data_IF_861591355856
#
_entry.id   IF_861591355856
#
_cell.length_a   1.000
_cell.length_b   1.000
_cell.length_c   1.000
_cell.angle_alpha   90.00
_cell.angle_beta   90.00
_cell.angle_gamma   90.00
#
_symmetry.space_group_name_H-M   'P 1'
#
loop_
_entity.id
_entity.type
_entity.pdbx_description
1 polymer ?
#
# COMPACT_ATOMS: atom_id res chain seq x y z
N UNK A 1 21.69 12.38 -22.79
CA UNK A 1 21.79 11.98 -22.08
C UNK A 1 22.21 12.09 -20.32
N UNK A 2 22.70 12.87 -19.67
CA UNK A 2 22.62 13.55 -18.83
C UNK A 2 21.74 13.84 -18.13
N UNK A 3 20.36 14.73 -19.08
CA UNK A 3 19.29 15.12 -18.14
C UNK A 3 18.30 14.02 -18.39
N UNK A 4 18.47 12.72 -18.76
CA UNK A 4 17.58 12.04 -18.42
C UNK A 4 17.94 11.05 -17.21
N UNK A 5 19.16 11.39 -16.75
CA UNK A 5 19.58 10.31 -15.79
C UNK A 5 19.23 11.06 -14.66
N UNK A 6 19.58 12.51 -14.42
CA UNK A 6 18.89 13.38 -13.54
C UNK A 6 17.46 13.21 -13.38
N UNK A 7 16.85 13.29 -14.16
CA UNK A 7 15.28 12.95 -13.88
C UNK A 7 14.68 11.80 -13.76
N UNK A 8 15.62 10.62 -13.74
CA UNK A 8 15.16 9.10 -13.43
C UNK A 8 15.73 9.55 -11.91
N UNK A 9 16.59 10.10 -11.39
CA UNK A 9 17.26 10.12 -10.17
C UNK A 9 16.18 10.56 -9.07
N UNK A 10 15.75 11.95 -10.05
CA UNK A 10 14.41 12.63 -9.16
C UNK A 10 13.33 12.28 -8.95
N UNK A 11 13.01 11.13 -9.59
CA UNK A 11 12.01 10.40 -9.64
C UNK A 11 12.47 9.32 -8.47
N UNK A 12 13.35 8.48 -8.78
CA UNK A 12 13.49 7.48 -7.06
C UNK A 12 14.08 8.42 -6.19
N UNK A 13 14.65 9.56 -5.76
CA UNK A 13 14.22 10.00 -4.66
C UNK A 13 13.09 10.19 -4.13
N UNK A 14 11.97 11.08 -5.20
CA UNK A 14 10.79 11.49 -4.56
C UNK A 14 10.03 10.29 -4.13
N UNK A 15 9.84 9.12 -5.35
CA UNK A 15 9.64 7.85 -4.68
C UNK A 15 9.88 7.15 -3.46
N UNK A 16 11.30 7.39 -3.29
CA UNK A 16 11.28 6.65 -2.18
C UNK A 16 11.36 7.36 -0.94
N UNK A 17 10.96 8.94 -0.72
CA UNK A 17 10.92 9.79 0.35
C UNK A 17 9.22 9.73 0.43
N UNK A 18 8.24 9.56 -0.91
CA UNK A 18 7.15 9.69 -0.72
C UNK A 18 6.52 8.03 -0.03
N UNK A 19 7.42 6.87 -0.25
CA UNK A 19 7.01 5.15 0.29
C UNK A 19 7.35 5.62 2.25
N UNK A 20 8.69 5.85 1.99
CA UNK A 20 8.74 6.17 3.58
C UNK A 20 7.84 7.04 4.38
N UNK A 21 7.24 8.13 3.99
CA UNK A 21 6.62 8.78 4.62
C UNK A 21 4.87 8.32 4.31
N UNK A 22 4.45 7.52 3.55
CA UNK A 22 3.54 6.37 3.83
C UNK A 22 3.48 5.34 4.71
N UNK A 23 4.31 4.62 4.70
CA UNK A 23 5.03 3.82 5.96
C UNK A 23 4.61 4.52 7.05
N UNK A 24 5.16 5.97 7.45
CA UNK A 24 5.24 6.39 8.70
C UNK A 24 3.57 6.87 9.25
N UNK A 25 2.92 7.53 7.69
CA UNK A 25 1.54 7.70 7.86
C UNK A 25 0.61 6.54 8.37
N UNK A 26 0.67 4.92 7.69
CA UNK A 26 -0.01 4.16 7.86
C UNK A 26 0.21 3.82 9.76
N UNK A 27 1.30 3.54 10.04
CA UNK A 27 1.89 3.18 11.25
C UNK A 27 1.49 3.82 12.76
N UNK A 28 1.70 5.73 11.79
CA UNK A 28 1.03 6.97 12.46
C UNK A 28 -0.61 6.55 12.88
N UNK A 29 -1.38 6.49 11.86
CA UNK A 29 -2.89 6.32 11.68
C UNK A 29 -3.37 5.32 12.60
N UNK A 30 -2.74 3.91 12.38
CA UNK A 30 -3.23 2.63 12.77
C UNK A 30 -2.75 2.05 14.63
N UNK A 31 -1.47 2.73 14.53
CA UNK A 31 -0.82 2.22 16.27
C UNK A 31 -0.91 3.55 17.09
N UNK A 32 -0.69 4.32 16.57
CA UNK A 32 -0.44 5.73 17.73
C UNK A 32 -1.76 6.39 18.16
N UNK A 33 -1.85 6.87 19.48
CA UNK A 33 -3.67 6.97 20.06
C UNK A 33 -3.28 8.86 19.53
N UNK A 34 -3.71 8.91 18.27
CA UNK A 34 -3.62 10.18 17.72
C UNK A 34 -5.18 11.16 18.11
N UNK A 35 -5.50 12.13 17.71
CA UNK A 35 -6.58 12.80 17.96
C UNK A 35 -7.28 12.41 16.45
N UNK A 36 -8.65 12.62 16.37
CA UNK A 36 -8.74 11.72 14.82
C UNK A 36 -8.50 12.73 14.08
N UNK A 37 -8.06 14.15 14.01
CA UNK A 37 -7.95 15.27 12.81
C UNK A 37 -6.74 14.78 12.12
N UNK A 38 -5.84 14.29 13.53
CA UNK A 38 -4.13 14.25 12.65
C UNK A 38 -4.53 12.90 12.10
N UNK A 39 -4.97 11.90 12.59
CA UNK A 39 -5.50 10.69 12.22
C UNK A 39 -6.22 10.12 10.87
N UNK A 40 -6.91 11.01 10.84
CA UNK A 40 -7.60 11.26 9.39
C UNK A 40 -6.40 11.29 8.11
N UNK A 41 -5.48 13.03 8.85
CA UNK A 41 -4.85 13.63 7.84
C UNK A 41 -3.85 12.34 7.52
N UNK A 42 -3.49 11.96 8.09
CA UNK A 42 -2.05 10.81 7.68
C UNK A 42 -2.83 9.38 7.00
N UNK A 43 -4.07 8.88 7.60
CA UNK A 43 -5.18 8.01 6.60
C UNK A 43 -5.14 8.30 5.34
N UNK A 44 -5.61 9.81 4.57
CA UNK A 44 -5.84 10.15 3.64
C UNK A 44 -4.32 10.67 2.77
N UNK A 45 -3.39 10.85 2.81
CA UNK A 45 -2.10 11.30 3.20
C UNK A 45 -1.58 9.51 2.25
N UNK A 46 -1.75 8.27 2.61
CA UNK A 46 -1.35 7.27 2.89
C UNK A 46 -1.74 6.59 1.04
N UNK A 47 -2.65 6.85 0.47
CA UNK A 47 -2.96 6.36 -0.93
C UNK A 47 -2.32 7.10 -1.89
N UNK A 48 -2.16 8.40 -1.82
CA UNK A 48 -1.12 9.35 -2.76
C UNK A 48 0.39 8.78 -2.68
N UNK A 49 0.77 8.71 -1.19
CA UNK A 49 2.31 8.54 -1.14
C UNK A 49 2.63 7.23 -1.40
N UNK A 50 1.74 6.06 -1.52
CA UNK A 50 1.97 5.06 -1.82
C UNK A 50 1.91 5.06 -3.56
N UNK A 51 1.05 5.75 -3.92
CA UNK A 51 1.06 5.53 -5.89
C UNK A 51 2.00 6.60 -6.46
N UNK A 52 2.67 7.54 -5.89
CA UNK A 52 3.94 8.18 -6.29
C UNK A 52 4.87 7.24 -5.73
N UNK A 53 5.17 6.45 -4.77
CA UNK A 53 6.26 5.09 -4.93
C UNK A 53 6.45 4.52 -5.06
N UNK A 54 5.27 4.08 -5.85
CA UNK A 54 4.76 3.27 -7.00
C UNK A 54 5.68 3.34 -8.68
N UNK A 55 5.29 4.44 -8.64
CA UNK A 55 6.07 5.36 -9.48
C UNK A 55 7.83 5.14 -10.09
N UNK A 56 7.93 5.59 -8.32
CA UNK A 56 9.56 6.04 -8.42
C UNK A 56 10.09 4.79 -8.26
N UNK A 57 9.57 4.16 -7.47
CA UNK A 57 10.03 2.39 -7.56
C UNK A 57 10.48 1.56 -9.42
N UNK A 58 9.45 2.04 -10.26
CA UNK A 58 9.72 1.64 -11.40
C UNK A 58 11.22 2.05 -12.17
N UNK A 59 11.16 3.51 -11.70
CA UNK A 59 12.64 4.30 -12.47
C UNK A 59 13.74 3.49 -11.50
N UNK A 60 13.45 3.31 -10.27
CA UNK A 60 14.46 2.33 -9.53
C UNK A 60 14.88 0.91 -10.28
N UNK A 61 13.90 0.26 -10.56
CA UNK A 61 14.02 -0.70 -11.18
C UNK A 61 14.47 -1.05 -12.65
N UNK A 62 14.28 -0.49 -13.43
CA UNK A 62 14.70 -0.52 -14.83
C UNK A 62 15.69 0.67 -15.16
N UNK A 63 16.52 1.34 -13.82
CA UNK A 63 18.09 1.98 -14.25
C UNK A 63 18.20 1.99 -16.10
N UNK A 64 17.25 2.72 -16.30
CA UNK A 64 17.47 3.41 -17.99
C UNK A 64 17.11 2.25 -19.00
N UNK A 65 16.71 1.37 -18.58
CA UNK A 65 16.47 0.15 -19.23
C UNK A 65 14.56 -0.14 -18.96
N UNK A 66 13.98 -0.14 -20.46
CA UNK A 66 12.47 -0.02 -19.86
C UNK A 66 11.98 -1.94 -19.57
N UNK A 67 10.99 -1.57 -18.69
CA UNK A 67 10.47 -3.40 -18.39
C UNK A 67 9.50 -3.28 -18.28
N UNK A 68 8.17 -3.43 -19.30
CA UNK A 68 6.96 -3.88 -19.09
C UNK A 68 6.51 -4.13 -17.72
N UNK A 69 7.31 -5.52 -17.31
CA UNK A 69 6.99 -5.75 -16.10
C UNK A 69 6.86 -4.83 -14.72
N UNK A 70 7.86 -4.01 -15.22
CA UNK A 70 7.85 -3.14 -13.79
C UNK A 70 7.43 -1.51 -14.17
N UNK A 71 6.79 -1.71 -15.03
CA UNK A 71 5.57 -0.80 -15.70
C UNK A 71 4.03 -0.88 -15.31
N UNK A 72 3.64 -2.40 -15.26
CA UNK A 72 2.35 -2.82 -14.64
C UNK A 72 2.65 -3.01 -13.18
N UNK A 73 3.78 -3.54 -12.42
CA UNK A 73 4.01 -3.33 -11.13
C UNK A 73 3.51 -1.96 -10.94
N UNK A 74 4.43 -0.84 -11.16
CA UNK A 74 3.97 0.64 -10.64
C UNK A 74 2.51 1.05 -11.22
N UNK A 75 1.86 0.63 -12.27
CA UNK A 75 0.75 0.85 -12.25
C UNK A 75 -0.24 0.15 -11.27
N UNK A 76 -0.32 -0.91 -11.24
CA UNK A 76 -0.78 -1.63 -10.25
C UNK A 76 -0.80 -1.31 -8.41
N UNK A 77 0.62 -0.71 -8.64
CA UNK A 77 0.90 -0.17 -7.18
C UNK A 77 0.45 1.16 -6.98
N UNK A 78 0.13 2.26 -7.85
CA UNK A 78 -0.49 3.42 -8.02
C UNK A 78 -1.73 3.40 -8.14
N UNK A 79 -2.68 2.40 -8.55
CA UNK A 79 -3.62 1.58 -8.68
C UNK A 79 -4.37 1.55 -7.47
N UNK A 80 -3.68 0.87 -6.78
CA UNK A 80 -3.65 0.16 -5.15
C UNK A 80 -3.70 1.64 -4.34
N UNK A 81 -2.61 2.55 -4.63
CA UNK A 81 -2.97 3.71 -3.82
C UNK A 81 -4.28 4.46 -3.58
N UNK A 82 -4.52 4.33 -5.22
CA UNK A 82 -5.68 4.91 -5.44
C UNK A 82 -6.96 4.83 -4.85
N UNK A 83 -7.05 3.23 -5.24
CA UNK A 83 -8.10 2.45 -4.08
C UNK A 83 -8.10 2.72 -2.74
N UNK A 84 -6.87 2.17 -1.76
CA UNK A 84 -6.91 2.67 -0.38
C UNK A 84 -7.48 4.18 -0.17
N UNK A 85 -7.08 4.61 -0.69
CA UNK A 85 -7.21 6.55 -0.78
C UNK A 85 -9.14 6.52 -0.15
N UNK A 86 -9.98 5.70 -1.82
CA UNK A 86 -10.99 5.73 -1.62
C UNK A 86 -11.71 5.08 -0.77
N UNK A 87 -11.27 3.90 -0.64
CA UNK A 87 -11.59 3.18 0.77
C UNK A 87 -11.46 4.14 2.18
N UNK A 88 -10.16 3.92 2.19
CA UNK A 88 -10.70 5.18 3.41
C UNK A 88 -11.18 6.09 3.95
N UNK A 89 -11.51 6.90 2.55
CA UNK A 89 -12.33 7.90 2.20
C UNK A 89 -13.86 7.04 2.51
N UNK A 90 -14.68 6.89 2.03
CA UNK A 90 -15.61 5.89 2.04
C UNK A 90 -15.69 5.34 3.61
N UNK A 91 -14.85 4.78 4.00
CA UNK A 91 -14.68 4.01 5.33
C UNK A 91 -15.35 5.13 6.73
N UNK A 92 -14.26 6.42 6.56
CA UNK A 92 -14.60 7.78 7.47
C UNK A 92 -15.89 8.38 6.97
N UNK A 93 -16.60 8.86 6.11
CA UNK A 93 -18.05 8.72 5.54
C UNK A 93 -18.89 8.09 6.26
N UNK A 94 -18.92 6.97 6.34
CA UNK A 94 -19.60 5.70 7.14
C UNK A 94 -19.22 5.52 8.41
N UNK A 95 -18.44 6.11 8.86
CA UNK A 95 -18.28 5.85 10.47
C UNK A 95 -18.85 7.00 10.94
N UNK A 96 -18.84 8.26 10.31
CA UNK A 96 -19.10 9.24 10.38
C UNK A 96 -21.07 9.23 10.55
N UNK A 97 -21.39 8.67 9.46
CA UNK A 97 -22.93 8.32 9.40
C UNK A 97 -23.55 7.42 10.30
N UNK A 98 -22.60 6.39 10.78
CA UNK A 98 -23.50 5.82 11.61
C UNK A 98 -23.22 6.52 13.16
N UNK A 99 -22.50 7.26 13.50
CA UNK A 99 -22.66 7.97 14.46
C UNK A 99 -23.43 8.57 14.91
N UNK A 100 -24.57 9.59 13.29
CA UNK A 100 -25.90 10.12 13.43
C UNK A 100 -27.19 9.37 13.68
N UNK A 101 -26.76 7.75 13.66
CA UNK A 101 -27.74 6.89 13.75
C UNK A 101 -27.81 6.44 15.47
N UNK A 102 -28.86 6.53 16.09
CA UNK A 102 -29.21 6.40 17.60
C UNK A 102 -28.89 4.99 17.70
N UNK A 103 -27.75 4.42 19.29
CA UNK A 103 -27.85 2.99 18.86
C UNK A 103 -28.89 1.73 18.59
N UNK A 104 -29.91 2.11 19.85
CA UNK A 104 -30.94 1.66 19.80
C UNK A 104 -32.04 1.60 18.79
N UNK A 105 -31.44 2.21 17.49
CA UNK A 105 -31.97 2.42 16.13
C UNK A 105 -32.21 1.00 15.91
N UNK A 106 -33.54 0.07 15.71
CA UNK A 106 -33.68 -1.18 14.87
C UNK A 106 -32.57 -1.41 13.86
N UNK A 107 -32.72 -0.32 12.90
CA UNK A 107 -32.26 -0.55 11.76
C UNK A 107 -30.41 0.16 11.92
N UNK A 108 -30.29 0.01 12.74
CA UNK A 108 -28.14 0.41 12.39
C UNK A 108 -27.77 -0.66 12.60
N UNK A 109 -27.89 -1.79 13.37
CA UNK A 109 -27.18 -2.89 12.94
C UNK A 109 -27.30 -3.20 11.47
N UNK A 110 -28.00 -3.20 10.43
CA UNK A 110 -28.17 -3.84 9.28
C UNK A 110 -27.65 -2.95 8.48
N UNK A 111 -27.05 -1.46 9.01
CA UNK A 111 -26.59 -0.30 7.99
C UNK A 111 -25.30 -0.40 8.64
N UNK A 112 -25.02 -0.32 9.56
CA UNK A 112 -23.29 -1.12 10.21
C UNK A 112 -22.86 -2.39 9.10
N UNK A 113 -24.09 -3.26 8.86
CA UNK A 113 -23.79 -4.91 8.45
C UNK A 113 -23.25 -4.37 6.72
N UNK A 114 -24.24 -3.51 6.45
CA UNK A 114 -23.89 -3.05 4.75
C UNK A 114 -23.02 -2.22 4.20
N UNK A 115 -22.77 -1.19 5.03
CA UNK A 115 -21.76 -0.16 4.79
C UNK A 115 -19.76 -0.60 5.36
N UNK A 116 -19.97 -1.48 6.14
CA UNK A 116 -19.23 -2.35 6.45
C UNK A 116 -19.33 -3.06 5.33
N UNK A 117 -20.05 -4.42 4.53
CA UNK A 117 -19.59 -4.81 3.21
C UNK A 117 -19.15 -4.10 2.26
N UNK A 118 -19.60 -2.58 2.33
CA UNK A 118 -18.81 -1.96 1.01
C UNK A 118 -17.18 -1.50 1.27
N UNK A 119 -16.85 -0.98 2.12
CA UNK A 119 -15.43 -0.97 2.84
C UNK A 119 -14.09 -2.14 2.53
N UNK A 120 -15.30 -3.33 3.25
CA UNK A 120 -14.41 -4.32 3.10
C UNK A 120 -14.13 -5.08 1.71
N UNK A 121 -15.20 -4.70 0.73
CA UNK A 121 -15.08 -5.18 -0.60
C UNK A 121 -13.74 -3.80 -1.20
N UNK A 122 -13.99 -2.44 -0.80
CA UNK A 122 -13.03 -2.05 -1.16
C UNK A 122 -11.40 -2.53 -0.83
N UNK A 123 -11.11 -3.23 0.42
CA UNK A 123 -10.49 -3.59 1.44
C UNK A 123 -9.65 -4.51 0.53
N UNK A 124 -10.28 -5.09 -0.09
CA UNK A 124 -10.05 -6.37 -0.38
C UNK A 124 -9.66 -6.12 -2.32
N UNK A 125 -9.94 -4.97 -2.95
CA UNK A 125 -9.82 -4.76 -4.22
C UNK A 125 -8.41 -4.06 -4.05
N UNK A 126 -8.48 -3.30 -2.93
CA UNK A 126 -6.56 -2.54 -3.07
C UNK A 126 -5.57 -3.52 -2.63
N UNK A 127 -5.73 -4.48 -1.20
CA UNK A 127 -5.37 -5.83 -1.08
C UNK A 127 -4.69 -6.61 -2.66
N UNK A 128 -5.36 -6.88 -3.45
CA UNK A 128 -5.20 -7.78 -4.92
C UNK A 128 -4.21 -6.83 -5.58
N UNK A 129 -4.50 -5.47 -5.77
CA UNK A 129 -3.66 -4.84 -6.45
C UNK A 129 -1.97 -4.14 -5.55
N UNK A 130 -2.05 -4.19 -4.50
CA UNK A 130 -0.89 -4.03 -4.06
C UNK A 130 0.10 -5.54 -3.77
N UNK A 131 -0.47 -6.44 -3.53
CA UNK A 131 -0.29 -8.01 -3.49
C UNK A 131 0.22 -8.18 -4.80
N UNK A 132 -0.35 -7.87 -5.77
CA UNK A 132 0.37 -8.19 -7.25
C UNK A 132 1.32 -7.48 -7.59
N UNK A 133 1.60 -5.71 -7.40
CA UNK A 133 2.36 -4.88 -7.36
C UNK A 133 3.87 -5.55 -6.79
N UNK A 134 3.61 -5.69 -5.39
CA UNK A 134 4.56 -6.27 -4.52
C UNK A 134 5.51 -7.54 -4.80
N UNK A 135 4.58 -8.46 -5.66
CA UNK A 135 4.89 -9.87 -6.08
C UNK A 135 5.74 -9.82 -7.62
N UNK A 136 5.14 -8.72 -8.53
CA UNK A 136 5.85 -8.25 -9.67
C UNK A 136 7.24 -7.49 -9.25
N UNK A 137 7.14 -6.43 -8.79
CA UNK A 137 8.42 -5.46 -8.36
C UNK A 137 9.95 -6.47 -7.51
N UNK A 138 8.86 -7.48 -6.71
CA UNK A 138 10.43 -8.55 -6.42
C UNK A 138 10.74 -9.35 -7.36
N UNK A 139 10.06 -9.65 -7.97
CA UNK A 139 10.46 -10.62 -9.29
C UNK A 139 11.61 -10.23 -9.94
N UNK A 140 11.46 -8.39 -10.19
CA UNK A 140 12.75 -7.48 -10.89
C UNK A 140 13.50 -7.33 -9.98
N UNK A 141 13.35 -7.11 -8.89
CA UNK A 141 14.64 -6.51 -7.59
C UNK A 141 16.08 -8.01 -8.00
N UNK A 142 15.39 -9.06 -8.39
CA UNK A 142 16.43 -10.46 -8.34
C UNK A 142 17.36 -10.00 -8.81
N UNK A 143 17.36 -9.10 -10.00
CA UNK A 143 18.28 -8.89 -11.10
C UNK A 143 19.12 -7.56 -10.85
N UNK A 144 19.23 -7.11 -9.53
CA UNK A 144 19.94 -5.87 -9.25
C UNK A 144 21.19 -6.46 -8.56
N UNK A 145 21.03 -6.72 -7.61
CA UNK A 145 22.16 -6.94 -6.36
C UNK A 145 22.00 -8.21 -5.93
N UNK A 146 22.47 -8.66 -4.77
CA UNK A 146 22.68 -9.65 -3.63
C UNK A 146 21.47 -8.78 -2.68
N UNK A 147 21.61 -7.55 -2.35
CA UNK A 147 20.66 -7.17 -1.32
C UNK A 147 19.06 -7.39 -2.31
N UNK A 148 19.30 -6.73 -3.58
CA UNK A 148 18.03 -7.56 -4.40
C UNK A 148 17.49 -8.60 -4.22
N UNK A 149 17.87 -9.96 -4.08
CA UNK A 149 17.73 -11.19 -4.18
C UNK A 149 16.62 -11.49 -2.81
N UNK A 150 17.17 -10.70 -1.76
CA UNK A 150 16.40 -11.14 -0.21
C UNK A 150 15.43 -10.17 -0.25
N UNK A 151 15.52 -8.60 -0.60
CA UNK A 151 14.08 -8.37 -1.20
C UNK A 151 13.00 -8.55 -2.26
N UNK A 152 13.59 -9.68 -2.74
CA UNK A 152 12.77 -10.34 -3.92
C UNK A 152 12.30 -11.72 -3.44
N UNK A 153 12.74 -12.37 -2.54
CA UNK A 153 12.44 -13.89 -2.13
C UNK A 153 11.39 -13.13 -0.73
N UNK A 154 11.26 -11.93 0.15
CA UNK A 154 10.72 -11.78 0.87
C UNK A 154 9.37 -11.00 0.52
N UNK A 155 9.76 -10.11 -0.33
CA UNK A 155 8.84 -9.23 -1.28
C UNK A 155 7.61 -10.27 -1.98
N UNK A 156 8.12 -11.68 -2.61
CA UNK A 156 7.30 -12.59 -3.05
C UNK A 156 6.20 -13.38 -2.07
N UNK A 157 6.86 -13.58 -1.19
CA UNK A 157 6.24 -14.44 0.06
C UNK A 157 5.10 -13.22 0.89
N UNK A 158 5.79 -11.65 0.64
CA UNK A 158 4.64 -11.17 1.51
C UNK A 158 3.53 -11.13 0.42
N UNK A 159 3.80 -10.37 -1.02
CA UNK A 159 2.72 -10.26 -1.70
C UNK A 159 1.61 -11.68 -1.93
N UNK A 160 2.61 -12.90 -2.22
CA UNK A 160 1.65 -14.05 -2.11
C UNK A 160 1.05 -14.19 -0.75
N UNK A 161 1.32 -14.59 0.14
CA UNK A 161 0.91 -14.25 1.33
C UNK A 161 -0.47 -13.71 1.60
N UNK A 162 0.11 -12.11 1.56
CA UNK A 162 -1.05 -11.22 1.47
C UNK A 162 -2.39 -11.51 1.06
N UNK A 163 -2.55 -11.59 -0.80
CA UNK A 163 -3.10 -12.34 -1.33
C UNK A 163 -4.22 -13.54 -1.12
N UNK A 164 -3.46 -14.30 -0.67
CA UNK A 164 -4.03 -15.77 0.00
C UNK A 164 -4.85 -15.99 0.62
N UNK A 165 -4.20 -14.99 2.12
CA UNK A 165 -5.37 -14.89 3.47
C UNK A 165 -5.73 -14.01 2.97
N UNK A 166 -6.37 -13.11 2.31
CA UNK A 166 -7.27 -11.84 1.96
C UNK A 166 -8.59 -12.31 1.10
N UNK A 167 -7.81 -13.54 0.08
CA UNK A 167 -9.39 -14.68 -0.45
C UNK A 167 -9.49 -15.08 0.47
N UNK A 168 -8.61 -15.66 1.56
CA UNK A 168 -9.67 -16.80 2.19
C UNK A 168 -10.19 -15.92 3.46
N UNK A 169 -9.96 -15.01 3.41
CA UNK A 169 -11.28 -14.65 4.47
C UNK A 169 -12.15 -13.48 4.25
N UNK A 170 -12.21 -13.36 2.77
CA UNK A 170 -13.12 -12.44 2.40
C UNK A 170 -14.54 -13.25 2.34
N UNK A 171 -15.43 -12.28 2.63
CA UNK A 171 -15.95 -11.22 2.92
C UNK A 171 -15.32 -10.22 4.33
N UNK A 172 -15.09 -10.89 5.11
CA UNK A 172 -14.43 -10.37 5.97
C UNK A 172 -12.96 -10.32 6.37
N UNK A 173 -12.42 -8.94 7.14
CA UNK A 173 -11.01 -9.09 7.18
C UNK A 173 -10.55 -9.99 7.58
N UNK A 174 -9.13 -10.33 7.58
CA UNK A 174 -8.38 -11.52 8.63
C UNK A 174 -8.57 -11.37 9.83
N UNK A 175 -7.96 -10.54 10.61
CA UNK A 175 -8.27 -10.23 11.89
C UNK A 175 -9.31 -10.51 12.68
N UNK A 176 -10.35 -10.51 11.89
CA UNK A 176 -11.80 -10.35 12.46
C UNK A 176 -12.26 -11.81 12.55
N UNK A 177 -11.42 -13.08 11.51
CA UNK A 177 -11.65 -14.29 11.68
C UNK A 177 -10.62 -15.11 12.40
N UNK A 178 -9.79 -14.08 13.17
CA UNK A 178 -8.23 -14.98 13.87
C UNK A 178 -7.08 -15.07 12.95
N UNK A 179 -7.05 -15.07 11.37
CA UNK A 179 -6.15 -15.08 10.54
C UNK A 179 -5.20 -13.96 11.21
N UNK A 180 -3.96 -14.60 10.23
CA UNK A 180 -2.77 -13.59 10.46
C UNK A 180 -3.15 -11.96 9.34
N UNK A 181 -3.43 -10.89 9.82
CA UNK A 181 -2.63 -9.68 8.71
C UNK A 181 -1.41 -9.49 8.65
N UNK A 182 -1.29 -10.04 7.34
CA UNK A 182 0.01 -9.47 6.51
C UNK A 182 0.17 -7.81 6.35
N UNK A 183 -0.67 -6.90 6.64
CA UNK A 183 0.19 -5.51 5.75
C UNK A 183 0.93 -5.10 6.48
N UNK A 184 1.23 -5.08 8.04
CA UNK A 184 2.48 -4.48 8.68
C UNK A 184 3.24 -5.26 8.04
N UNK A 185 3.34 -6.82 7.87
CA UNK A 185 4.66 -7.29 7.08
C UNK A 185 5.00 -6.88 5.99
N UNK A 186 4.06 -6.63 4.75
CA UNK A 186 4.43 -5.92 3.59
C UNK A 186 4.59 -4.40 3.46
N UNK A 187 4.81 -3.74 5.00
CA UNK A 187 4.44 -2.24 5.17
C UNK A 187 5.97 -1.90 5.99
N UNK A 188 6.79 -3.04 6.22
CA UNK A 188 7.99 -3.07 6.52
C UNK A 188 8.90 -3.55 5.45
N UNK A 189 8.74 -4.50 4.55
CA UNK A 189 9.25 -4.74 3.66
C UNK A 189 9.52 -4.10 2.34
N UNK A 190 8.07 -3.17 2.22
CA UNK A 190 8.18 -1.78 1.53
C UNK A 190 9.11 -0.60 1.92
N UNK A 191 9.24 -0.18 3.18
CA UNK A 191 10.23 0.57 3.86
C UNK A 191 11.40 0.07 3.53
N UNK A 192 12.08 -1.37 3.84
CA UNK A 192 13.02 -1.68 3.34
C UNK A 192 13.81 -1.27 1.50
N UNK A 193 12.57 -1.64 0.89
CA UNK A 193 12.52 -1.29 -0.29
C UNK A 193 12.75 0.48 -0.97
N UNK A 194 12.10 0.84 -0.10
CA UNK A 194 12.32 2.48 -0.09
C UNK A 194 13.29 3.41 0.41
N UNK A 195 13.83 2.36 1.86
CA UNK A 195 15.17 3.06 2.11
C UNK A 195 16.35 2.47 0.89
N UNK A 196 16.09 1.60 0.16
CA UNK A 196 16.99 0.76 -0.75
C UNK A 196 16.97 1.76 -2.19
N UNK A 197 16.28 2.52 -2.28
CA UNK A 197 15.85 3.23 -3.36
C UNK A 197 16.72 4.52 -3.41
N UNK A 198 16.47 5.21 -2.05
CA UNK A 198 17.17 6.07 -1.41
C UNK A 198 18.24 6.16 -1.57
N UNK A 199 19.25 5.18 -1.14
CA UNK A 199 20.73 4.59 -0.99
C UNK A 199 21.18 4.52 -2.34
N UNK A 200 20.34 3.67 -3.02
CA UNK A 200 21.06 3.34 -5.15
C UNK A 200 20.57 5.30 -5.43
N UNK A 201 20.02 6.24 -5.40
CA UNK A 201 20.10 7.55 -5.91
C UNK A 201 21.35 8.08 -5.28
N UNK A 202 21.66 7.65 -4.70
CA UNK A 202 22.97 8.40 -3.79
C UNK A 202 24.46 8.08 -4.35
N UNK A 203 24.27 6.70 -4.78
CA UNK A 203 25.69 5.88 -5.53
C UNK A 203 25.66 6.81 -7.37
#
# INVERSE_FOLDING_TARGET
MRHAEGLDRRWIITGGLCGIAAILAYFGAAFLPLPDRPAQVLAFAFGPLVAIASLGLVNAVEQGTPRVGARIAGFLGAAAGITVLVMLTVQQALFAAYDRVQETAPSRAALVELGNAVHFGLDIAWDCLIAASITLFAVHLWRLSAFGKALSITGMLCGVLLFAINMAAFPDPPDRIGMLDMGPFCALWMLAVYGWMIGQARR
#
